data_IF_289237736380
#
_entry.id   IF_289237736380
#
_cell.length_a   1.000
_cell.length_b   1.000
_cell.length_c   1.000
_cell.angle_alpha   90.00
_cell.angle_beta   90.00
_cell.angle_gamma   90.00
#
_symmetry.space_group_name_H-M   'P 1'
#
loop_
_entity.id
_entity.type
_entity.pdbx_description
1 polymer ?
#
# COMPACT_ATOMS: atom_id res chain seq x y z
N UNK A 1 16.47 33.14 33.16
CA UNK A 1 15.94 32.94 31.81
C UNK A 1 17.01 31.82 31.48
N UNK A 2 17.34 30.58 31.57
CA UNK A 2 17.90 29.59 31.13
C UNK A 2 17.58 27.98 31.99
N UNK A 3 16.32 27.92 32.21
CA UNK A 3 15.51 26.90 32.54
C UNK A 3 14.44 26.14 31.35
N UNK A 4 13.63 27.08 31.00
CA UNK A 4 13.16 27.02 29.98
C UNK A 4 12.74 26.14 29.12
N UNK A 5 14.18 26.03 28.54
CA UNK A 5 14.56 25.32 26.83
C UNK A 5 15.19 24.01 27.32
N UNK A 6 15.22 23.09 28.55
CA UNK A 6 14.99 21.69 28.50
C UNK A 6 13.95 20.60 27.86
N UNK A 7 13.09 21.27 28.41
CA UNK A 7 11.58 20.65 28.53
C UNK A 7 11.04 20.43 27.42
N UNK A 8 10.85 21.60 26.85
CA UNK A 8 10.42 21.32 25.27
C UNK A 8 11.07 20.45 23.87
N UNK A 9 12.81 20.73 24.22
CA UNK A 9 13.28 19.82 23.57
C UNK A 9 12.96 18.19 23.52
N UNK A 10 12.82 17.85 24.59
CA UNK A 10 12.13 16.45 25.46
C UNK A 10 11.18 16.30 24.64
N UNK A 11 10.11 16.72 24.79
CA UNK A 11 8.90 16.39 24.25
C UNK A 11 9.21 16.47 22.77
N UNK A 12 9.62 17.32 21.84
CA UNK A 12 9.97 17.65 20.64
C UNK A 12 10.94 16.58 20.28
N UNK A 13 11.77 15.93 20.52
CA UNK A 13 12.46 14.48 20.11
C UNK A 13 11.73 13.68 20.44
N UNK A 14 11.18 13.33 21.58
CA UNK A 14 10.43 11.95 21.89
C UNK A 14 9.10 12.13 20.66
N UNK A 15 8.64 13.17 20.48
CA UNK A 15 7.56 13.51 19.27
C UNK A 15 8.17 13.03 17.70
N UNK A 16 9.18 13.70 17.44
CA UNK A 16 10.42 13.04 16.34
C UNK A 16 10.49 11.30 16.71
N UNK A 17 10.62 11.40 17.62
CA UNK A 17 11.22 9.66 17.54
C UNK A 17 9.92 8.82 17.35
N UNK A 18 8.92 9.16 17.96
CA UNK A 18 7.61 8.69 18.14
C UNK A 18 7.05 8.81 16.58
N UNK A 19 7.46 10.12 16.07
CA UNK A 19 6.98 9.95 13.96
C UNK A 19 7.73 8.82 13.57
N UNK A 20 9.40 9.18 14.09
CA UNK A 20 10.07 8.21 13.04
C UNK A 20 10.06 6.58 13.17
N UNK A 21 9.71 5.91 14.43
CA UNK A 21 8.77 4.95 14.83
C UNK A 21 7.63 4.83 14.02
N UNK A 22 6.53 5.64 14.07
CA UNK A 22 5.43 5.55 12.84
C UNK A 22 5.83 5.25 12.27
N UNK A 23 6.72 5.94 11.12
CA UNK A 23 6.82 6.33 9.63
C UNK A 23 7.30 4.95 9.47
N UNK A 24 8.19 4.22 10.03
CA UNK A 24 8.87 2.79 9.73
C UNK A 24 7.80 2.12 10.34
N UNK A 25 7.15 2.21 11.11
CA UNK A 25 6.20 1.07 11.21
C UNK A 25 5.02 1.30 9.84
N UNK A 26 4.49 2.33 9.44
CA UNK A 26 3.99 2.18 8.53
C UNK A 26 4.50 2.13 7.37
N UNK A 27 5.52 2.48 6.78
CA UNK A 27 6.51 1.74 5.74
C UNK A 27 6.66 0.16 5.65
N UNK A 28 6.67 -0.54 6.59
CA UNK A 28 6.78 -1.94 6.58
C UNK A 28 5.31 -2.20 6.58
N UNK A 29 3.77 -2.08 7.24
CA UNK A 29 3.17 -2.34 6.89
C UNK A 29 2.11 -2.06 5.34
N UNK A 30 3.09 -0.92 4.81
CA UNK A 30 2.76 -0.63 3.56
C UNK A 30 3.38 -1.39 2.30
N UNK A 31 4.46 -1.81 2.79
CA UNK A 31 5.02 -2.63 1.82
C UNK A 31 5.12 -4.14 1.93
N UNK A 32 5.07 -4.29 3.02
CA UNK A 32 5.02 -5.95 3.48
C UNK A 32 3.99 -6.48 2.65
N UNK A 33 2.55 -6.11 2.57
CA UNK A 33 1.65 -6.97 1.87
C UNK A 33 1.92 -7.39 0.43
N UNK A 34 2.26 -5.97 -0.32
CA UNK A 34 3.00 -5.68 -1.41
C UNK A 34 4.01 -6.62 -1.65
N UNK A 35 5.19 -6.78 -1.08
CA UNK A 35 6.77 -7.70 -1.49
C UNK A 35 5.78 -9.46 -1.41
N UNK A 36 4.76 -9.39 -0.48
CA UNK A 36 4.10 -10.96 0.03
C UNK A 36 3.63 -10.82 -1.38
N UNK A 37 3.03 -9.75 -1.76
CA UNK A 37 2.31 -10.52 -3.27
C UNK A 37 2.81 -10.75 -4.35
N UNK A 38 4.05 -9.63 -4.68
CA UNK A 38 5.08 -9.94 -5.56
C UNK A 38 5.74 -11.71 -5.56
N UNK A 39 6.25 -11.52 -4.82
CA UNK A 39 6.76 -12.76 -4.27
C UNK A 39 5.38 -14.07 -4.31
N UNK A 40 4.43 -14.29 -4.12
CA UNK A 40 3.56 -15.14 -4.13
C UNK A 40 2.89 -15.53 -5.87
N UNK A 41 3.16 -14.23 -6.43
CA UNK A 41 2.87 -14.28 -7.90
C UNK A 41 3.69 -14.21 -8.15
N UNK A 42 5.41 -14.39 -8.43
CA UNK A 42 6.34 -14.46 -8.80
C UNK A 42 6.75 -16.25 -8.54
N UNK A 43 6.06 -17.09 -7.33
CA UNK A 43 6.24 -18.05 -7.42
C UNK A 43 5.09 -18.89 -8.01
N UNK A 44 4.26 -18.36 -7.85
CA UNK A 44 3.02 -19.05 -8.73
C UNK A 44 3.15 -18.62 -10.44
N UNK A 45 4.07 -18.04 -10.86
CA UNK A 45 4.46 -18.13 -12.58
C UNK A 45 5.45 -18.91 -12.62
N UNK A 46 6.40 -18.93 -11.86
CA UNK A 46 8.00 -20.04 -12.16
C UNK A 46 7.04 -21.71 -11.91
N UNK A 47 5.79 -21.60 -11.13
CA UNK A 47 5.27 -23.05 -10.89
C UNK A 47 4.22 -23.33 -11.90
N UNK A 48 3.82 -22.36 -12.42
CA UNK A 48 2.59 -22.36 -13.69
C UNK A 48 0.88 -22.69 -12.75
N UNK A 49 1.37 -22.22 -11.54
CA UNK A 49 -0.20 -22.79 -10.70
C UNK A 49 -0.53 -21.46 -10.68
N UNK A 50 -1.93 -21.42 -9.66
CA UNK A 50 -2.94 -19.63 -9.37
C UNK A 50 -2.02 -19.29 -8.07
N UNK A 51 -2.28 -18.33 -8.13
CA UNK A 51 -1.75 -17.58 -7.03
C UNK A 51 -2.53 -17.95 -5.75
N UNK A 52 -2.14 -18.66 -4.82
CA UNK A 52 -2.83 -18.78 -3.17
C UNK A 52 -2.36 -17.80 -2.05
N UNK A 53 -3.30 -16.84 -2.55
CA UNK A 53 -3.64 -15.83 -0.94
C UNK A 53 -4.06 -16.48 -0.15
N UNK A 54 -4.37 -17.54 0.47
CA UNK A 54 -4.61 -18.24 1.60
C UNK A 54 -3.48 -18.94 2.29
N UNK A 55 -2.28 -18.31 1.64
CA UNK A 55 -1.29 -19.14 2.03
C UNK A 55 -0.75 -17.42 3.02
N UNK A 56 -0.94 -16.40 3.09
CA UNK A 56 -0.86 -15.15 2.86
C UNK A 56 -1.40 -15.21 4.12
N UNK A 57 -2.29 -15.55 4.67
CA UNK A 57 -3.54 -15.25 5.84
C UNK A 57 -2.95 -15.39 7.28
N UNK A 58 -1.48 -16.45 7.29
CA UNK A 58 -1.05 -16.41 8.67
C UNK A 58 0.41 -15.46 8.97
N UNK A 59 0.30 -14.32 8.13
CA UNK A 59 1.39 -13.16 8.55
C UNK A 59 0.58 -11.95 8.73
N UNK A 60 -0.19 -12.04 8.74
CA UNK A 60 -1.21 -10.10 8.95
C UNK A 60 -2.53 -10.44 9.63
N UNK A 61 -1.84 -11.05 10.89
CA UNK A 61 -3.03 -10.95 12.39
C UNK A 61 -4.22 -11.60 11.78
N UNK A 62 -5.26 -11.80 12.61
CA UNK A 62 -6.82 -12.37 12.67
C UNK A 62 -7.36 -10.84 12.17
N UNK A 63 -7.37 -10.96 10.78
CA UNK A 63 -8.28 -10.41 10.05
C UNK A 63 -9.74 -10.25 9.95
N UNK A 64 -10.46 -9.19 10.35
CA UNK A 64 -11.79 -9.95 10.54
C UNK A 64 -12.77 -9.86 9.10
N UNK A 65 -13.65 -10.88 9.21
CA UNK A 65 -14.29 -11.97 8.32
C UNK A 65 -15.11 -10.74 7.45
N UNK A 66 -15.55 -9.82 7.54
CA UNK A 66 -16.31 -8.21 6.80
C UNK A 66 -14.55 -7.83 5.94
N UNK A 67 -13.66 -8.02 6.47
CA UNK A 67 -12.89 -7.14 5.93
C UNK A 67 -11.43 -8.79 4.96
N UNK A 68 -11.99 -9.89 5.25
CA UNK A 68 -11.22 -11.10 4.20
C UNK A 68 -11.47 -10.45 2.59
N UNK A 69 -12.99 -10.86 2.80
CA UNK A 69 -13.41 -10.48 0.94
C UNK A 69 -12.76 -9.11 0.32
N UNK A 70 -12.68 -7.55 1.13
CA UNK A 70 -12.17 -6.44 0.70
C UNK A 70 -10.32 -6.78 0.25
N UNK A 71 -9.66 -7.61 1.30
CA UNK A 71 -8.27 -7.95 1.44
C UNK A 71 -7.96 -8.60 0.15
N UNK A 72 -8.59 -9.69 0.08
CA UNK A 72 -9.03 -10.51 -1.43
C UNK A 72 -9.17 -9.63 -2.55
N UNK A 73 -9.72 -8.81 -2.46
CA UNK A 73 -10.15 -7.90 -3.94
C UNK A 73 -8.84 -6.88 -4.01
N UNK A 74 -8.49 -6.63 -3.22
CA UNK A 74 -7.47 -5.85 -2.77
C UNK A 74 -5.95 -6.58 -3.48
N UNK A 75 -5.81 -7.69 -3.10
CA UNK A 75 -4.99 -8.50 -3.33
C UNK A 75 -4.59 -8.97 -5.26
N UNK A 76 -6.02 -9.53 -5.28
CA UNK A 76 -6.06 -9.79 -6.84
C UNK A 76 -5.52 -8.48 -8.12
N UNK A 77 -6.11 -7.76 -7.51
CA UNK A 77 -5.80 -6.54 -8.32
C UNK A 77 -4.34 -5.89 -8.32
N UNK A 78 -3.80 -6.03 -6.85
CA UNK A 78 -2.26 -6.19 -7.20
C UNK A 78 -1.44 -6.80 -7.73
N UNK A 79 -1.94 -8.47 -7.79
CA UNK A 79 -1.21 -9.71 -8.04
C UNK A 79 -1.48 -9.28 -10.01
N UNK A 80 -2.92 -8.91 -10.03
CA UNK A 80 -2.88 -8.84 -11.68
C UNK A 80 -1.72 -7.98 -12.00
N UNK A 81 -1.18 -7.04 -11.71
CA UNK A 81 -0.37 -5.77 -12.22
C UNK A 81 0.77 -6.42 -11.94
N UNK A 82 1.14 -7.22 -10.79
CA UNK A 82 2.61 -7.28 -11.19
C UNK A 82 2.57 -8.70 -12.02
N UNK A 83 1.66 -9.67 -12.27
CA UNK A 83 1.62 -10.41 -12.95
C UNK A 83 1.97 -9.92 -14.70
N UNK A 84 1.51 -8.67 -15.01
CA UNK A 84 0.99 -7.87 -16.24
C UNK A 84 2.27 -7.26 -16.31
N UNK A 85 3.30 -7.09 -15.34
CA UNK A 85 4.82 -6.49 -15.14
C UNK A 85 5.65 -7.44 -15.40
N UNK A 86 5.48 -8.67 -14.93
CA UNK A 86 6.17 -10.19 -14.75
C UNK A 86 6.32 -10.44 -16.29
N UNK A 87 5.19 -10.42 -16.97
CA UNK A 87 5.07 -10.90 -18.53
C UNK A 87 6.11 -9.33 -19.72
N UNK A 88 6.03 -8.49 -19.34
CA UNK A 88 6.35 -7.15 -19.85
C UNK A 88 7.64 -7.38 -20.19
N UNK A 89 8.48 -6.86 -20.69
CA UNK A 89 9.56 -6.47 -21.42
C UNK A 89 10.06 -4.81 -21.42
N UNK A 90 11.20 -4.70 -20.28
CA UNK A 90 11.61 -3.55 -19.85
C UNK A 90 12.76 -3.44 -19.18
N UNK A 91 13.93 -2.89 -19.28
CA UNK A 91 14.95 -2.90 -18.59
C UNK A 91 14.95 -1.57 -17.41
N UNK A 92 13.84 -0.98 -17.28
CA UNK A 92 13.83 -0.30 -15.76
C UNK A 92 12.08 -0.47 -15.24
N UNK A 93 11.90 -0.02 -14.02
CA UNK A 93 10.67 0.05 -14.29
C UNK A 93 9.58 1.16 -14.90
N UNK A 94 10.18 1.91 -15.51
CA UNK A 94 9.07 3.25 -16.14
C UNK A 94 8.81 2.16 -17.31
N UNK A 95 9.87 1.55 -18.15
CA UNK A 95 10.16 0.89 -19.85
C UNK A 95 9.12 -0.81 -19.39
N UNK A 96 9.24 -1.49 -18.43
CA UNK A 96 7.95 -2.45 -17.90
C UNK A 96 6.52 -2.04 -17.80
N UNK A 97 6.18 -0.73 -16.89
CA UNK A 97 5.00 -0.10 -17.09
C UNK A 97 4.66 0.77 -18.30
N UNK A 98 5.51 0.86 -19.12
CA UNK A 98 4.84 1.87 -20.47
C UNK A 98 4.41 -0.05 -21.71
N UNK A 99 5.13 -0.73 -21.30
CA UNK A 99 5.21 -2.03 -22.15
C UNK A 99 4.05 -2.83 -21.78
N UNK A 100 4.07 -2.93 -20.72
CA UNK A 100 2.45 -3.61 -19.82
C UNK A 100 1.53 -2.56 -19.89
N UNK A 101 0.94 -1.81 -19.89
CA UNK A 101 -0.29 -0.78 -19.73
C UNK A 101 -1.06 0.05 -21.52
N UNK A 102 0.76 0.25 -22.22
CA UNK A 102 0.43 0.78 -23.33
C UNK A 102 0.75 2.24 -23.08
N UNK A 103 -0.29 2.64 -22.51
CA UNK A 103 -0.34 4.10 -22.42
C UNK A 103 -1.03 4.38 -21.08
N UNK A 104 -0.88 6.02 -20.60
CA UNK A 104 -1.03 6.56 -19.27
C UNK A 104 -2.61 6.38 -18.78
N UNK A 105 -3.62 6.14 -19.59
CA UNK A 105 -5.13 6.03 -19.39
C UNK A 105 -5.31 4.93 -18.78
N UNK A 106 -4.72 3.61 -19.76
CA UNK A 106 -4.89 2.20 -18.42
C UNK A 106 -3.99 1.90 -17.76
N UNK A 107 -2.88 2.61 -17.22
CA UNK A 107 -2.06 2.91 -15.90
C UNK A 107 -2.46 3.89 -14.99
N UNK A 108 -3.50 4.71 -15.18
CA UNK A 108 -4.64 5.56 -13.88
C UNK A 108 -5.89 4.34 -14.18
N UNK A 109 -6.31 4.24 -14.52
CA UNK A 109 -7.49 3.00 -14.26
C UNK A 109 -7.54 1.56 -13.56
N UNK A 110 -5.34 1.12 -13.76
CA UNK A 110 -5.45 0.52 -12.76
C UNK A 110 -5.47 1.20 -11.48
N UNK A 111 -4.36 2.56 -11.02
CA UNK A 111 -3.75 3.29 -10.07
C UNK A 111 -5.69 3.39 -9.41
N UNK A 112 -6.30 3.75 -9.76
CA UNK A 112 -8.00 4.26 -9.60
C UNK A 112 -8.37 3.00 -8.46
N UNK A 113 -8.57 1.99 -9.00
CA UNK A 113 -8.87 0.81 -8.81
C UNK A 113 -8.29 -0.11 -7.62
N UNK A 114 -6.93 0.22 -7.81
CA UNK A 114 -5.85 -0.19 -6.58
C UNK A 114 -6.54 1.13 -5.32
N UNK A 115 -6.07 1.94 -5.60
CA UNK A 115 -6.65 3.19 -4.51
C UNK A 115 -8.13 2.52 -3.77
N UNK A 116 -9.06 2.51 -4.79
CA UNK A 116 -10.15 2.34 -4.04
C UNK A 116 -10.61 1.28 -3.33
N UNK A 117 -10.18 -0.48 -3.79
CA UNK A 117 -9.70 -1.49 -2.99
C UNK A 117 -9.16 -1.33 -1.65
N UNK A 118 -7.85 -0.71 -1.43
CA UNK A 118 -6.99 -0.59 -0.60
C UNK A 118 -7.37 0.05 0.32
N UNK A 119 -8.43 1.21 0.18
CA UNK A 119 -9.11 1.91 1.07
C UNK A 119 -10.20 1.53 1.65
N UNK A 120 -11.02 0.62 0.74
CA UNK A 120 -11.91 -0.36 1.16
C UNK A 120 -11.73 -1.16 2.69
N UNK A 121 -10.58 -1.52 2.11
CA UNK A 121 -9.90 -2.39 2.97
C UNK A 121 -9.43 -1.81 4.26
N UNK A 122 -8.51 -0.76 3.64
CA UNK A 122 -8.46 -0.04 5.01
C UNK A 122 -9.54 0.38 6.47
N UNK A 123 -10.22 1.17 5.63
CA UNK A 123 -11.43 1.52 6.27
C UNK A 123 -12.48 0.52 7.04
N UNK A 124 -12.38 -1.11 6.56
CA UNK A 124 -12.71 -2.38 6.93
C UNK A 124 -11.96 -2.34 8.48
N UNK A 125 -11.00 -2.40 8.39
CA UNK A 125 -9.43 -2.61 9.71
C UNK A 125 -10.06 -1.58 11.13
N UNK A 126 -10.33 -0.44 10.68
CA UNK A 126 -11.20 1.08 11.64
C UNK A 126 -11.29 0.48 13.23
N UNK A 127 -12.62 -0.68 12.94
CA UNK A 127 -13.61 -0.69 13.88
C UNK A 127 -12.43 -1.43 15.50
N UNK A 128 -11.52 -1.79 14.97
CA UNK A 128 -10.35 -3.00 15.24
C UNK A 128 -9.80 -2.11 15.81
N UNK A 129 -9.24 -0.85 15.89
CA UNK A 129 -7.60 0.00 15.83
C UNK A 129 -8.59 0.69 17.32
N UNK A 130 -7.78 1.09 18.38
CA UNK A 130 -8.17 1.78 19.55
C UNK A 130 -7.80 3.13 19.22
N UNK A 131 -9.41 4.20 19.34
CA UNK A 131 -9.15 5.51 18.78
C UNK A 131 -10.26 5.74 18.22
N UNK A 132 -10.27 7.36 18.42
CA UNK A 132 -11.66 7.95 17.85
C UNK A 132 -11.37 7.82 16.21
N UNK A 133 -12.95 6.81 16.44
CA UNK A 133 -13.25 5.99 14.76
C UNK A 133 -13.31 7.75 13.94
N UNK A 134 -13.44 8.41 13.69
CA UNK A 134 -13.41 9.51 13.65
C UNK A 134 -12.57 10.06 12.68
N UNK A 135 -11.54 10.79 13.62
CA UNK A 135 -9.68 10.37 13.39
C UNK A 135 -9.51 9.47 12.42
N UNK A 136 -9.42 8.08 13.00
CA UNK A 136 -8.73 7.00 11.85
C UNK A 136 -9.29 7.12 10.73
N UNK A 137 -10.64 7.57 10.26
CA UNK A 137 -10.99 7.68 9.28
C UNK A 137 -10.38 8.42 8.38
N UNK A 138 -10.61 9.79 9.23
CA UNK A 138 -9.83 10.91 8.59
C UNK A 138 -8.24 10.87 8.08
N UNK A 139 -7.38 9.87 8.88
CA UNK A 139 -5.89 9.98 8.23
C UNK A 139 -6.48 8.66 7.12
N UNK A 140 -7.45 7.82 7.43
CA UNK A 140 -7.26 6.63 5.93
C UNK A 140 -7.45 7.64 5.11
N UNK A 141 -8.54 8.32 4.62
CA UNK A 141 -9.04 9.35 3.54
C UNK A 141 -7.83 9.96 3.20
N UNK A 142 -7.33 10.94 4.20
CA UNK A 142 -5.78 11.80 3.81
C UNK A 142 -4.97 10.88 3.56
N UNK A 143 -4.52 9.77 3.86
CA UNK A 143 -3.14 8.90 3.25
C UNK A 143 -3.80 8.68 1.54
N UNK A 144 -5.10 7.90 1.30
CA UNK A 144 -5.68 7.72 0.20
C UNK A 144 -5.39 9.03 -1.32
N UNK A 145 -6.07 9.87 -0.76
CA UNK A 145 -5.71 11.34 -1.12
C UNK A 145 -4.35 11.19 -1.60
N UNK A 146 -3.18 11.47 -0.75
CA UNK A 146 -1.70 11.59 -1.04
C UNK A 146 -1.38 10.47 -1.92
N UNK A 147 -1.68 9.15 -1.51
CA UNK A 147 -1.01 7.83 -2.43
C UNK A 147 -1.54 8.50 -4.08
N UNK A 148 -3.14 9.00 -4.50
CA UNK A 148 -3.31 9.57 -5.46
C UNK A 148 -2.68 10.43 -6.06
N UNK A 149 -2.21 11.24 -5.33
CA UNK A 149 -1.35 12.45 -5.67
C UNK A 149 -0.46 11.92 -6.16
N UNK A 150 0.53 11.19 -5.53
CA UNK A 150 2.09 10.06 -5.84
C UNK A 150 1.72 9.34 -7.14
N UNK A 151 1.00 8.40 -7.20
CA UNK A 151 0.28 7.16 -8.95
C UNK A 151 0.47 8.32 -9.21
N UNK A 152 -0.77 9.45 -9.46
CA UNK A 152 -0.71 10.69 -10.76
C UNK A 152 0.44 11.31 -11.45
N UNK A 153 1.51 11.41 -10.13
CA UNK A 153 2.60 12.24 -10.58
C UNK A 153 3.70 11.16 -11.53
N UNK A 154 3.69 10.19 -10.24
CA UNK A 154 4.39 8.61 -11.25
C UNK A 154 3.62 8.36 -12.61
N UNK A 155 2.35 8.52 -13.00
CA UNK A 155 1.82 8.14 -14.52
C UNK A 155 2.04 9.17 -14.99
N UNK A 156 2.28 10.56 -14.86
CA UNK A 156 3.27 11.64 -15.55
C UNK A 156 4.35 11.27 -16.20
N UNK A 157 5.12 11.24 -15.42
CA UNK A 157 6.64 10.95 -15.16
C UNK A 157 6.93 9.73 -16.11
N UNK A 158 6.25 8.70 -15.97
CA UNK A 158 6.78 6.85 -16.77
C UNK A 158 5.71 7.47 -18.43
N UNK A 159 4.81 8.10 -18.41
CA UNK A 159 3.98 8.70 -19.61
C UNK A 159 4.20 10.07 -20.56
N UNK A 160 5.39 10.85 -19.93
CA UNK A 160 5.42 12.05 -20.59
C UNK A 160 6.75 11.74 -21.98
#
# INVERSE_FOLDING_TARGET
WMIFIPIFFVFYFWKLKEYENGLKVFAENHFIPRSRTLDAVFAAEEENRPVDFESLQDLNGDVPENARALRREWLDVLAAHFRLLLAAQGDSYPALVRSAYRNKSNYQLLCRQLGKTETAYNLALLPKIEGDTATLRQITESMAEGMDTLRNKEAEEIFS
#
